data_IF_488068543915
#
_entry.id   IF_488068543915
#
_cell.length_a   1.000
_cell.length_b   1.000
_cell.length_c   1.000
_cell.angle_alpha   90.00
_cell.angle_beta   90.00
_cell.angle_gamma   90.00
#
_symmetry.space_group_name_H-M   'P 1'
#
loop_
_entity.id
_entity.type
_entity.pdbx_description
1 polymer ?
#
# COMPACT_ATOMS: atom_id res chain seq x y z
N UNK A 1 -6.42 -14.90 6.35
CA UNK A 1 -6.09 -15.81 5.28
C UNK A 1 -4.48 -16.55 5.62
N UNK A 2 -3.98 -17.58 5.73
CA UNK A 2 -2.92 -17.82 6.04
C UNK A 2 -1.69 -18.26 4.79
N UNK A 3 -0.43 -17.47 5.01
CA UNK A 3 0.38 -18.20 4.03
C UNK A 3 0.50 -19.38 3.51
N UNK A 4 -0.63 -20.34 4.30
CA UNK A 4 -0.70 -21.84 4.01
C UNK A 4 -0.92 -21.92 2.75
N UNK A 5 -2.13 -21.47 2.30
CA UNK A 5 -2.47 -21.36 1.15
C UNK A 5 -2.46 -20.84 -0.41
N UNK A 6 -1.18 -20.18 -0.30
CA UNK A 6 -0.31 -20.34 -1.83
C UNK A 6 0.36 -21.34 -2.07
N UNK A 7 0.61 -21.67 -3.40
CA UNK A 7 0.96 -23.23 -3.94
C UNK A 7 2.24 -22.64 -4.21
N UNK A 8 3.73 -22.78 -2.90
CA UNK A 8 4.72 -22.45 -3.18
C UNK A 8 4.98 -23.91 -2.45
N UNK A 9 6.29 -24.23 -3.12
CA UNK A 9 7.23 -25.33 -1.94
C UNK A 9 7.91 -25.04 -0.87
N UNK A 10 7.79 -25.99 0.05
CA UNK A 10 8.21 -25.78 1.89
C UNK A 10 10.01 -24.48 1.37
N UNK A 11 10.56 -24.68 0.57
CA UNK A 11 11.63 -23.82 0.66
C UNK A 11 11.68 -22.36 -0.03
N UNK A 12 10.12 -22.00 -0.72
CA UNK A 12 9.73 -21.13 -1.14
C UNK A 12 8.67 -20.20 0.52
N UNK A 13 8.04 -21.15 0.32
CA UNK A 13 7.59 -20.70 2.42
C UNK A 13 8.28 -20.25 2.57
N UNK A 14 9.48 -20.79 3.30
CA UNK A 14 10.61 -20.49 4.53
C UNK A 14 11.01 -19.06 3.74
N UNK A 15 11.75 -18.44 2.59
CA UNK A 15 12.06 -17.56 1.94
C UNK A 15 10.43 -16.57 1.90
N UNK A 16 9.73 -16.73 1.94
CA UNK A 16 8.63 -15.78 2.14
C UNK A 16 8.30 -15.78 3.74
N UNK A 17 8.28 -16.51 4.67
CA UNK A 17 7.97 -16.41 6.05
C UNK A 17 9.39 -15.26 6.38
N UNK A 18 10.56 -15.15 5.91
CA UNK A 18 11.82 -14.48 6.34
C UNK A 18 11.29 -13.47 5.94
N UNK A 19 11.27 -12.64 4.36
CA UNK A 19 10.45 -11.81 4.17
C UNK A 19 9.57 -11.02 4.75
N UNK A 20 8.47 -11.93 5.44
CA UNK A 20 7.32 -11.07 5.99
C UNK A 20 7.94 -10.41 7.31
N UNK A 21 9.20 -11.52 8.07
CA UNK A 21 9.69 -11.00 9.24
C UNK A 21 10.28 -9.64 9.15
N UNK A 22 11.54 -9.97 8.12
CA UNK A 22 12.52 -8.83 7.91
C UNK A 22 11.98 -7.26 7.01
N UNK A 23 11.29 -7.84 5.70
CA UNK A 23 10.80 -6.44 5.25
C UNK A 23 9.01 -6.42 4.51
N UNK A 24 8.26 -6.66 5.35
CA UNK A 24 6.97 -6.76 5.63
C UNK A 24 6.18 -6.01 4.24
N UNK A 25 6.68 -4.69 4.34
CA UNK A 25 6.65 -4.08 3.06
C UNK A 25 6.67 -4.05 1.99
N UNK A 26 7.79 -5.07 1.58
CA UNK A 26 8.38 -5.60 0.64
C UNK A 26 7.19 -6.31 -0.25
N UNK A 27 5.73 -6.73 0.08
CA UNK A 27 4.71 -7.37 -0.24
C UNK A 27 3.70 -6.71 -0.88
N UNK A 28 4.00 -5.21 -0.60
CA UNK A 28 2.88 -4.34 -0.82
C UNK A 28 3.60 -4.42 -2.81
N UNK A 29 1.73 -4.74 -3.28
CA UNK A 29 1.98 -4.41 -4.89
C UNK A 29 1.83 -3.20 -5.34
N UNK A 30 0.62 -2.43 -4.93
CA UNK A 30 0.33 -1.20 -5.12
C UNK A 30 -0.29 -0.57 -3.73
N UNK A 31 0.15 1.07 -3.25
CA UNK A 31 -0.84 1.65 -2.23
C UNK A 31 -1.47 3.02 -3.31
N UNK A 32 -2.22 3.20 -2.76
CA UNK A 32 -3.12 4.75 -3.49
C UNK A 32 -3.57 5.47 -2.16
N UNK A 33 -3.64 7.05 -2.63
CA UNK A 33 -4.14 7.85 -1.72
C UNK A 33 -5.60 8.05 -1.99
N UNK A 34 -6.64 8.37 -1.16
CA UNK A 34 -8.06 9.17 -1.44
C UNK A 34 -7.91 10.45 -0.11
N UNK A 35 -7.33 11.77 -0.67
CA UNK A 35 -7.78 12.28 0.75
C UNK A 35 -8.52 13.27 1.01
N UNK A 36 -9.60 13.34 0.33
CA UNK A 36 -11.13 13.75 0.07
C UNK A 36 -12.08 12.22 0.08
N UNK A 37 -11.96 11.43 0.84
CA UNK A 37 -13.03 10.00 0.47
C UNK A 37 -14.22 10.60 1.31
N UNK A 38 -15.27 10.34 0.61
CA UNK A 38 -16.91 10.79 1.19
C UNK A 38 -17.30 9.14 1.63
N UNK A 39 -16.64 8.77 2.09
CA UNK A 39 -17.07 7.43 2.91
C UNK A 39 -17.70 6.32 2.34
N UNK A 40 -18.00 6.53 0.73
CA UNK A 40 -18.61 5.56 -0.29
C UNK A 40 -17.97 4.92 -1.26
N UNK A 41 -17.51 5.96 -2.29
CA UNK A 41 -16.31 5.10 -3.24
C UNK A 41 -14.99 6.16 -3.01
N UNK A 42 -14.07 5.25 -3.14
CA UNK A 42 -12.88 5.23 -3.06
C UNK A 42 -12.31 6.15 -4.47
N UNK A 43 -11.39 7.68 -3.91
CA UNK A 43 -10.91 7.95 -5.80
C UNK A 43 -9.66 8.57 -5.31
N UNK A 44 -8.67 7.38 -5.56
CA UNK A 44 -7.20 7.58 -5.99
C UNK A 44 -6.76 9.24 -6.86
N UNK A 45 -6.28 9.82 -6.18
CA UNK A 45 -5.33 11.28 -6.26
C UNK A 45 -4.01 10.61 -6.59
N UNK A 46 -3.12 10.15 -6.25
CA UNK A 46 -2.01 9.64 -5.93
C UNK A 46 -1.86 7.96 -5.59
N UNK A 47 -1.03 7.14 -6.22
CA UNK A 47 -0.73 6.24 -6.02
C UNK A 47 1.30 5.47 -6.70
N UNK A 48 1.45 4.94 -5.73
CA UNK A 48 2.08 4.08 -6.27
C UNK A 48 2.63 2.71 -6.27
N UNK A 49 3.26 2.07 -6.85
CA UNK A 49 3.33 0.29 -7.08
C UNK A 49 4.72 -0.35 -7.63
N UNK A 50 5.01 -1.58 -7.45
CA UNK A 50 5.86 -2.21 -7.37
C UNK A 50 6.31 -2.23 -8.95
N UNK A 51 7.85 -2.40 -9.15
CA UNK A 51 8.55 -1.56 -10.39
C UNK A 51 7.87 -0.62 -10.60
N UNK A 52 7.85 0.75 -10.34
CA UNK A 52 7.77 2.36 -10.25
C UNK A 52 8.99 2.30 -9.71
N UNK A 53 10.58 2.60 -10.67
CA UNK A 53 11.61 3.07 -10.57
C UNK A 53 11.75 4.58 -10.53
N UNK A 54 10.76 5.14 -11.17
CA UNK A 54 10.80 6.72 -11.14
C UNK A 54 10.59 7.56 -10.12
N UNK A 55 10.17 6.56 -8.90
CA UNK A 55 10.20 7.21 -7.76
C UNK A 55 11.48 7.31 -7.04
N UNK A 56 12.04 5.83 -7.02
CA UNK A 56 13.41 5.45 -5.95
C UNK A 56 14.11 4.67 -6.65
N UNK A 57 14.50 4.57 -7.73
CA UNK A 57 15.15 3.22 -8.53
C UNK A 57 14.87 1.93 -7.89
N UNK A 58 14.07 1.74 -6.99
CA UNK A 58 13.82 0.49 -6.37
C UNK A 58 12.80 -0.41 -7.06
N UNK A 59 12.84 -1.51 -7.63
CA UNK A 59 11.95 -1.97 -8.40
C UNK A 59 10.92 -3.37 -7.60
N UNK A 60 11.82 -3.21 -6.63
CA UNK A 60 10.76 -3.96 -5.59
C UNK A 60 10.04 -3.72 -4.46
N UNK A 61 10.13 -2.03 -4.14
CA UNK A 61 9.59 -1.17 -3.11
C UNK A 61 8.56 -0.08 -3.97
N UNK A 62 7.36 0.05 -3.22
CA UNK A 62 6.88 0.94 -3.11
C UNK A 62 7.42 1.98 -2.43
N UNK A 63 7.12 3.37 -2.55
CA UNK A 63 7.54 4.64 -1.49
C UNK A 63 6.71 4.00 -0.50
N UNK A 64 7.72 5.06 0.47
CA UNK A 64 6.35 4.64 1.66
C UNK A 64 5.78 5.90 2.57
N UNK A 65 6.35 7.44 1.75
CA UNK A 65 6.10 8.51 1.69
C UNK A 65 5.73 9.21 0.85
N UNK A 66 4.64 10.28 0.40
CA UNK A 66 4.71 10.79 -0.87
C UNK A 66 4.35 12.38 -0.14
N UNK A 67 3.82 13.18 -0.61
CA UNK A 67 3.77 14.26 -0.70
C UNK A 67 2.81 15.00 -1.55
N UNK A 68 1.22 15.09 -1.38
CA UNK A 68 0.27 15.64 -2.27
C UNK A 68 -0.39 17.01 -2.23
N UNK A 69 0.01 18.17 -3.15
CA UNK A 69 -0.64 19.30 -3.17
C UNK A 69 -2.48 19.34 -3.03
N UNK A 70 -2.71 20.14 -1.92
CA UNK A 70 -4.27 19.71 -2.34
C UNK A 70 -4.69 21.57 -1.76
N UNK A 71 -5.78 21.86 -2.28
CA UNK A 71 -6.51 23.11 -1.84
C UNK A 71 -6.55 22.88 -0.16
N UNK A 72 -6.35 23.93 0.41
CA UNK A 72 -6.57 24.28 1.98
C UNK A 72 -7.81 24.06 2.09
N UNK A 73 -8.13 22.71 3.44
CA UNK A 73 -9.36 22.80 4.17
C UNK A 73 -9.39 22.57 5.72
N UNK A 74 -10.23 22.88 6.56
CA UNK A 74 -9.82 22.64 8.00
C UNK A 74 -9.84 21.60 8.54
N UNK A 75 -10.38 20.29 7.62
CA UNK A 75 -10.59 18.81 7.69
C UNK A 75 -10.19 17.89 7.01
N UNK A 76 -9.82 17.16 6.85
CA UNK A 76 -9.94 16.03 5.70
C UNK A 76 -10.23 14.84 5.87
N UNK A 77 -11.25 13.88 5.22
CA UNK A 77 -11.23 12.20 5.68
C UNK A 77 -10.40 11.62 4.36
N UNK A 78 -9.01 11.27 5.20
CA UNK A 78 -8.02 10.44 4.16
C UNK A 78 -8.60 9.28 3.90
N UNK A 79 -8.26 8.66 3.33
CA UNK A 79 -8.39 6.75 2.97
C UNK A 79 -6.95 6.23 2.12
N UNK A 80 -6.47 5.68 3.14
CA UNK A 80 -5.63 5.30 2.35
C UNK A 80 -5.60 3.79 2.10
N UNK A 81 -5.47 2.86 0.95
CA UNK A 81 -6.01 1.43 0.58
C UNK A 81 -4.33 0.86 -0.09
N UNK A 82 -3.88 -0.26 0.50
CA UNK A 82 -3.06 -1.09 -0.14
C UNK A 82 -3.36 -2.75 -0.16
N UNK A 83 -2.69 -2.90 -1.21
CA UNK A 83 -2.56 -4.44 -1.95
C UNK A 83 -1.61 -4.92 -2.35
N UNK A 84 -1.56 -6.06 -1.32
CA UNK A 84 0.07 -6.66 -1.41
C UNK A 84 -0.37 -8.05 -3.16
N UNK A 85 0.95 -8.48 -3.32
CA UNK A 85 1.47 -9.54 -3.91
C UNK A 85 1.13 -10.67 -4.15
N UNK A 86 -0.39 -11.00 -3.39
CA UNK A 86 -1.76 -11.96 -3.09
C UNK A 86 -2.35 -11.59 -3.42
N UNK A 87 -2.99 -10.38 -4.03
CA UNK A 87 -4.33 -9.53 -4.11
C UNK A 87 -5.13 -9.21 -2.81
N UNK A 88 -4.37 -9.22 -1.62
CA UNK A 88 -5.25 -8.39 -0.40
C UNK A 88 -5.19 -7.19 -0.61
N UNK A 89 -6.24 -6.52 -0.23
CA UNK A 89 -6.68 -5.36 0.18
C UNK A 89 -6.93 -4.97 1.59
N UNK A 90 -6.10 -4.00 2.10
CA UNK A 90 -6.57 -3.52 3.09
C UNK A 90 -6.59 -1.53 3.09
N UNK A 91 -7.72 -1.09 3.96
CA UNK A 91 -7.94 -0.19 3.97
C UNK A 91 -7.76 0.54 5.23
N UNK A 92 -7.07 2.05 5.78
CA UNK A 92 -7.21 2.81 6.83
C UNK A 92 -8.13 4.26 6.40
N UNK A 93 -8.99 4.76 7.64
CA UNK A 93 -9.51 5.99 7.43
C UNK A 93 -8.96 6.61 8.46
N UNK A 94 -8.65 7.73 8.03
CA UNK A 94 -8.21 9.30 8.93
C UNK A 94 -8.87 10.07 8.86
N UNK A 95 -9.18 10.74 10.32
CA UNK A 95 -9.29 12.37 10.14
C UNK A 95 -8.41 13.17 9.99
N UNK A 96 -8.42 13.91 9.89
CA UNK A 96 -6.88 14.76 9.62
C UNK A 96 -7.42 16.44 9.94
N UNK A 97 -6.97 16.99 10.16
CA UNK A 97 -6.65 18.44 10.28
C UNK A 97 -5.71 19.00 9.65
N UNK A 98 -5.89 19.94 9.17
CA UNK A 98 -5.01 20.28 8.29
C UNK A 98 -4.61 22.29 8.30
#
# INVERSE_FOLDING_TARGET
LSPDNIPLDDKDKEKLQQVMEQDPLSLIEYWSIDPDYDGDTFRSTWQDYRENVDNDSDPLHCVYSTRIAMPHKDERKVCVKAVDVFGFESQVILDVKC
#
